data_IF_932619611325
#
_entry.id   IF_932619611325
#
_cell.length_a   1.000
_cell.length_b   1.000
_cell.length_c   1.000
_cell.angle_alpha   90.00
_cell.angle_beta   90.00
_cell.angle_gamma   90.00
#
_symmetry.space_group_name_H-M   'P 1'
#
loop_
_entity.id
_entity.type
_entity.pdbx_description
1 polymer ?
#
# COMPACT_ATOMS: atom_id res chain seq x y z
N UNK A 1 -10.14 4.62 27.11
CA UNK A 1 -11.41 4.64 26.11
C UNK A 1 -10.92 5.24 25.15
N UNK A 2 -10.32 4.45 23.68
CA UNK A 2 -10.55 4.82 22.24
C UNK A 2 -11.46 4.83 22.43
N UNK A 3 -12.43 6.11 21.91
CA UNK A 3 -13.77 6.18 20.97
C UNK A 3 -13.98 5.55 20.31
N UNK A 4 -14.12 4.07 19.45
CA UNK A 4 -14.34 3.67 18.61
C UNK A 4 -15.53 4.46 17.50
N UNK A 5 -15.51 4.93 16.45
CA UNK A 5 -16.12 5.78 15.58
C UNK A 5 -16.49 5.26 13.95
N UNK A 6 -17.28 5.36 13.65
CA UNK A 6 -17.69 4.39 11.79
C UNK A 6 -16.75 5.24 11.52
N UNK A 7 -15.52 5.84 11.52
CA UNK A 7 -14.56 6.61 10.10
C UNK A 7 -13.18 5.94 10.62
N UNK A 8 -12.86 5.43 11.49
CA UNK A 8 -11.35 4.65 12.16
C UNK A 8 -10.99 4.04 10.69
N UNK A 9 -11.78 3.32 9.86
CA UNK A 9 -11.26 2.73 8.54
C UNK A 9 -10.61 3.43 7.72
N UNK A 10 -10.85 5.03 7.73
CA UNK A 10 -10.31 6.04 7.21
C UNK A 10 -8.74 5.99 7.71
N UNK A 11 -8.21 6.06 8.81
CA UNK A 11 -7.01 6.17 9.66
C UNK A 11 -6.17 4.48 9.66
N UNK A 12 -7.07 3.78 9.97
CA UNK A 12 -6.14 2.35 10.63
C UNK A 12 -6.09 1.84 8.72
N UNK A 13 -7.03 1.58 8.11
CA UNK A 13 -7.03 0.47 6.66
C UNK A 13 -5.78 1.22 5.79
N UNK A 14 -5.83 2.31 5.43
CA UNK A 14 -4.28 2.94 4.66
C UNK A 14 -2.75 2.22 5.22
N UNK A 15 -2.70 2.07 6.91
CA UNK A 15 -1.83 1.63 7.47
C UNK A 15 -1.47 0.24 6.90
N UNK A 16 -3.01 -0.02 7.19
CA UNK A 16 -2.79 -1.93 6.58
C UNK A 16 -2.57 -2.18 5.33
N UNK A 17 -2.82 -1.56 4.41
CA UNK A 17 -2.22 -1.71 3.17
C UNK A 17 -1.16 -1.61 2.50
N UNK A 18 -0.23 -0.40 3.58
CA UNK A 18 1.30 -0.38 3.79
C UNK A 18 1.73 -1.18 4.13
N UNK A 19 1.36 -1.91 5.27
CA UNK A 19 2.72 -2.82 5.35
C UNK A 19 2.53 -3.74 4.73
N UNK A 20 0.89 -4.04 4.10
CA UNK A 20 0.67 -5.38 3.26
C UNK A 20 1.75 -4.69 2.41
N UNK A 21 2.16 -3.56 1.37
CA UNK A 21 2.73 -3.33 0.04
C UNK A 21 4.18 -3.96 0.95
N UNK A 22 4.70 -3.39 2.10
CA UNK A 22 6.20 -3.33 2.07
C UNK A 22 6.62 -4.86 2.63
N UNK A 23 5.43 -5.83 2.62
CA UNK A 23 6.08 -6.91 2.85
C UNK A 23 6.80 -7.99 1.49
N UNK A 24 6.42 -7.25 0.61
CA UNK A 24 6.55 -7.75 -0.69
C UNK A 24 8.45 -6.86 -1.00
N UNK A 25 9.26 -7.57 -1.45
CA UNK A 25 10.25 -7.46 -1.37
C UNK A 25 10.49 -6.66 -2.77
N UNK A 26 10.15 -7.42 -3.92
CA UNK A 26 9.56 -5.97 -5.13
C UNK A 26 9.11 -5.02 -5.47
N UNK A 27 8.48 -4.72 -4.15
CA UNK A 27 8.16 -3.21 -3.76
C UNK A 27 9.12 -2.65 -3.22
N UNK A 28 9.54 -3.30 -2.24
CA UNK A 28 10.86 -2.29 -1.69
C UNK A 28 11.94 -1.59 -2.35
N UNK A 29 12.15 -2.73 -3.04
CA UNK A 29 13.38 -2.73 -4.26
C UNK A 29 13.41 -1.38 -4.70
N UNK A 30 11.76 -2.02 -5.83
CA UNK A 30 11.68 -0.67 -6.72
C UNK A 30 11.36 0.61 -6.46
N UNK A 31 10.74 0.67 -4.86
CA UNK A 31 10.41 2.17 -4.55
C UNK A 31 11.97 2.92 -4.50
N UNK A 32 12.66 2.13 -3.58
CA UNK A 32 14.06 3.00 -2.80
C UNK A 32 15.00 2.73 -4.39
N UNK A 33 14.60 2.08 -5.54
CA UNK A 33 15.76 1.63 -6.44
C UNK A 33 16.83 1.33 -5.97
N UNK A 34 16.66 0.14 -4.36
CA UNK A 34 17.97 -0.54 -4.07
C UNK A 34 17.50 -2.06 -4.18
N UNK A 35 18.56 -2.77 -4.66
CA UNK A 35 18.19 -4.31 -4.23
C UNK A 35 18.23 -4.57 -3.17
N UNK A 36 17.42 -5.48 -2.51
CA UNK A 36 17.22 -6.65 -1.21
C UNK A 36 17.35 -5.34 -0.13
N UNK A 37 16.23 -4.10 -0.61
CA UNK A 37 15.87 -3.11 0.48
C UNK A 37 15.53 -3.59 1.81
N UNK A 38 15.91 -3.09 3.14
CA UNK A 38 15.03 -3.21 4.18
C UNK A 38 14.19 -1.75 4.99
N UNK A 39 13.26 -2.29 5.97
CA UNK A 39 12.62 -1.22 6.26
C UNK A 39 13.09 0.36 6.60
N UNK A 40 14.75 0.25 7.03
CA UNK A 40 15.21 1.68 7.15
C UNK A 40 15.53 2.23 6.16
N UNK A 41 15.88 1.67 4.73
CA UNK A 41 15.58 1.92 3.65
C UNK A 41 14.22 2.57 2.87
N UNK A 42 13.10 2.49 4.06
CA UNK A 42 11.82 2.82 3.65
C UNK A 42 11.04 3.80 4.55
N UNK A 43 12.02 3.98 5.23
CA UNK A 43 11.55 5.42 6.65
C UNK A 43 12.84 6.26 6.64
N UNK A 44 12.05 7.79 7.20
CA UNK A 44 13.02 8.97 7.26
C UNK A 44 13.68 8.85 8.59
N UNK A 45 14.09 10.29 8.71
CA UNK A 45 14.58 10.21 10.20
C UNK A 45 13.65 10.64 11.50
N UNK A 46 12.09 10.77 11.03
CA UNK A 46 11.04 11.13 11.95
C UNK A 46 10.49 9.93 12.21
N UNK A 47 11.14 8.10 11.11
CA UNK A 47 10.12 7.16 11.23
C UNK A 47 9.06 6.93 10.57
N UNK A 48 9.03 7.79 9.68
CA UNK A 48 8.01 7.71 8.48
C UNK A 48 8.08 7.39 7.40
N UNK A 49 6.91 6.19 6.69
CA UNK A 49 6.91 6.33 5.36
C UNK A 49 7.87 7.23 4.20
N UNK A 50 8.76 7.35 3.66
CA UNK A 50 9.03 7.90 3.00
C UNK A 50 8.86 7.98 1.55
N UNK A 51 8.35 6.28 1.23
CA UNK A 51 7.45 6.33 -0.19
C UNK A 51 5.93 6.32 -0.37
N UNK A 52 5.35 6.24 1.20
CA UNK A 52 3.74 5.68 1.26
C UNK A 52 3.34 7.21 1.78
N UNK A 53 2.33 7.55 1.60
CA UNK A 53 1.32 8.73 1.78
C UNK A 53 0.24 8.08 1.74
N UNK A 54 -0.91 8.11 3.31
CA UNK A 54 -2.42 7.80 3.17
C UNK A 54 -3.43 9.22 2.75
N UNK A 55 -2.93 10.03 1.91
CA UNK A 55 -4.01 10.99 1.09
C UNK A 55 -3.48 10.69 -0.37
N UNK A 56 -4.34 11.06 -1.08
CA UNK A 56 -4.40 10.86 -2.58
C UNK A 56 -3.38 11.87 -3.32
N UNK A 57 -2.56 12.71 -2.49
CA UNK A 57 -1.65 13.60 -3.59
C UNK A 57 0.36 13.70 -2.97
N UNK A 58 0.82 14.05 -4.22
CA UNK A 58 2.36 13.97 -3.38
C UNK A 58 2.38 15.17 -3.33
N UNK A 59 2.93 16.20 -2.27
CA UNK A 59 3.89 17.50 -2.24
C UNK A 59 4.78 17.97 -3.00
N UNK A 60 3.77 18.94 -3.62
CA UNK A 60 4.49 19.90 -5.22
C UNK A 60 6.13 20.16 -4.72
N UNK A 61 6.55 20.26 -3.60
CA UNK A 61 7.63 20.70 -3.12
C UNK A 61 8.78 19.59 -3.27
N UNK A 62 8.19 18.50 -3.40
CA UNK A 62 9.02 17.21 -3.49
C UNK A 62 9.78 17.21 -4.85
N UNK A 63 11.35 17.97 -4.84
CA UNK A 63 12.52 17.44 -6.03
C UNK A 63 12.65 16.53 -6.06
N UNK A 64 12.50 15.84 -5.81
CA UNK A 64 13.00 13.86 -5.52
C UNK A 64 12.88 13.00 -6.58
N UNK A 65 13.49 12.50 -7.30
CA UNK A 65 13.54 11.73 -8.50
C UNK A 65 13.28 10.15 -7.82
N UNK A 66 11.76 10.15 -7.32
CA UNK A 66 11.45 8.67 -6.91
C UNK A 66 9.90 7.94 -7.34
N UNK A 67 9.68 7.17 -6.83
CA UNK A 67 8.18 6.46 -6.78
C UNK A 67 7.84 6.49 -5.61
N UNK A 68 5.99 6.76 -5.64
CA UNK A 68 5.42 6.28 -4.47
C UNK A 68 4.38 5.99 -4.40
N UNK A 69 3.65 5.23 -3.21
CA UNK A 69 2.15 5.55 -3.07
C UNK A 69 1.42 6.29 -2.49
N UNK A 70 0.33 6.60 -3.13
CA UNK A 70 -0.61 6.66 -2.69
C UNK A 70 -1.95 5.86 -1.76
N UNK A 71 -2.35 6.01 -0.77
CA UNK A 71 -3.98 4.81 -0.16
C UNK A 71 -4.42 5.67 0.24
N UNK A 72 -5.64 5.75 0.09
CA UNK A 72 -6.74 6.59 -0.13
C UNK A 72 -7.75 5.28 -0.22
N UNK A 73 -9.04 5.72 1.16
CA UNK A 73 -9.99 4.99 1.72
C UNK A 73 -11.48 5.51 1.45
N UNK A 74 -12.27 5.48 0.99
CA UNK A 74 -13.88 6.16 1.03
C UNK A 74 -14.27 5.14 1.58
N UNK A 75 -15.35 5.46 2.32
CA UNK A 75 -16.98 4.69 2.70
C UNK A 75 -17.91 5.04 1.80
N UNK A 76 -17.85 3.77 1.54
CA UNK A 76 -19.42 4.07 -0.11
C UNK A 76 -20.53 3.97 0.70
N UNK A 77 -20.57 2.94 1.25
CA UNK A 77 -22.10 3.31 2.61
C UNK A 77 -22.13 2.23 3.73
N UNK A 78 -22.69 2.41 4.37
CA UNK A 78 -23.01 2.14 5.95
C UNK A 78 -23.80 1.22 6.01
N UNK A 79 -24.07 0.37 5.63
CA UNK A 79 -25.60 -0.81 5.68
C UNK A 79 -26.27 -0.46 6.98
N UNK A 80 -25.55 -1.15 7.82
CA UNK A 80 -25.83 -1.32 9.35
C UNK A 80 -24.66 -1.20 10.33
N UNK A 81 -24.62 -1.34 11.78
CA UNK A 81 -23.52 -1.25 12.69
C UNK A 81 -22.15 -2.11 12.48
N UNK A 82 -22.04 -3.26 11.88
CA UNK A 82 -21.42 -4.30 12.13
C UNK A 82 -20.61 -4.08 10.23
N UNK A 83 -21.47 -3.41 9.43
CA UNK A 83 -20.79 -3.99 8.04
C UNK A 83 -20.91 -2.59 7.17
N UNK A 84 -19.68 -2.43 6.63
CA UNK A 84 -19.38 -1.22 5.36
C UNK A 84 -19.15 -1.64 3.98
N UNK A 85 -19.42 -1.01 3.34
CA UNK A 85 -19.03 -0.90 1.78
C UNK A 85 -17.72 0.33 1.91
N UNK A 86 -16.26 0.02 1.44
CA UNK A 86 -15.74 0.44 1.03
C UNK A 86 -14.71 0.46 -0.18
N UNK A 87 -14.16 1.52 -0.64
CA UNK A 87 -13.38 1.48 -1.76
C UNK A 87 -12.40 2.19 -1.41
N UNK A 88 -11.19 1.16 -2.15
CA UNK A 88 -10.06 1.69 -1.90
C UNK A 88 -9.03 1.77 -3.11
N UNK A 89 -8.20 2.93 -2.78
CA UNK A 89 -7.36 3.71 -4.12
C UNK A 89 -6.03 3.10 -3.62
N UNK A 90 -5.30 2.85 -4.45
CA UNK A 90 -3.78 2.24 -4.67
C UNK A 90 -3.59 3.20 -5.57
N UNK A 91 -2.72 4.36 -5.71
CA UNK A 91 -2.02 5.03 -6.12
C UNK A 91 -0.75 4.90 -6.58
N UNK A 92 -0.25 4.78 -7.76
CA UNK A 92 1.05 4.99 -7.72
C UNK A 92 1.93 6.00 -8.53
N UNK A 93 2.52 6.66 -8.24
CA UNK A 93 3.40 7.71 -9.08
C UNK A 93 4.92 7.46 -9.10
N UNK A 94 5.36 7.41 -10.20
CA UNK A 94 6.63 7.43 -10.51
C UNK A 94 7.33 8.43 -11.66
N UNK A 95 8.26 9.25 -10.98
CA UNK A 95 8.75 10.13 -11.18
C UNK A 95 9.32 9.80 -13.08
N UNK A 96 8.97 10.49 -13.96
CA UNK A 96 9.92 10.37 -15.46
C UNK A 96 11.04 9.34 -15.43
N UNK A 97 12.00 10.12 -14.64
CA UNK A 97 13.58 9.91 -14.32
C UNK A 97 14.21 8.73 -13.98
N UNK A 98 13.05 8.01 -12.81
CA UNK A 98 12.97 6.66 -12.55
C UNK A 98 12.27 5.42 -12.90
N UNK A 99 11.50 6.04 -14.48
CA UNK A 99 10.50 4.73 -15.10
C UNK A 99 11.58 3.90 -15.39
N UNK A 100 12.58 4.00 -16.28
CA UNK A 100 13.15 2.72 -16.72
C UNK A 100 13.87 1.91 -15.55
N UNK A 101 13.47 0.93 -15.65
CA UNK A 101 13.85 -0.49 -14.77
C UNK A 101 16.08 -0.71 -15.15
N UNK A 102 16.85 -0.76 -14.49
CA UNK A 102 17.89 -0.85 -14.15
C UNK A 102 17.59 -2.36 -14.66
N UNK A 103 18.07 -3.09 -15.84
CA UNK A 103 17.98 -4.52 -15.50
C UNK A 103 19.14 -5.57 -15.14
N UNK A 104 20.27 -4.66 -15.17
CA UNK A 104 21.12 -5.26 -14.56
C UNK A 104 20.74 -5.36 -12.65
N UNK A 105 20.89 -4.75 -12.15
CA UNK A 105 20.51 -4.31 -10.80
C UNK A 105 19.29 -5.26 -10.85
N UNK A 106 18.25 -5.06 -11.34
CA UNK A 106 16.57 -5.26 -11.39
C UNK A 106 16.82 -6.67 -12.37
N UNK A 107 17.04 -7.77 -12.09
CA UNK A 107 17.19 -9.20 -13.20
C UNK A 107 15.70 -9.70 -13.07
N UNK A 108 15.26 -10.44 -14.50
CA UNK A 108 14.06 -10.82 -14.71
C UNK A 108 13.15 -9.84 -14.88
N UNK A 109 12.82 -7.90 -14.07
CA UNK A 109 12.21 -7.35 -14.55
C UNK A 109 11.76 -6.83 -16.22
N UNK A 110 10.50 -6.93 -16.45
CA UNK A 110 10.73 -6.22 -18.30
C UNK A 110 9.47 -5.60 -17.90
N UNK A 111 9.09 -4.31 -18.83
CA UNK A 111 8.79 -3.29 -18.91
C UNK A 111 8.88 -1.77 -17.84
N UNK A 112 8.08 -0.84 -17.60
CA UNK A 112 8.62 -0.17 -16.55
C UNK A 112 8.45 0.12 -15.10
N UNK A 113 9.04 0.64 -14.33
CA UNK A 113 8.74 0.82 -12.81
C UNK A 113 7.33 1.02 -12.39
N UNK A 114 6.24 1.59 -13.22
CA UNK A 114 5.34 2.30 -12.41
C UNK A 114 4.15 0.70 -12.97
N UNK A 115 4.72 0.00 -13.86
CA UNK A 115 3.70 -0.91 -14.01
C UNK A 115 4.51 -1.91 -13.25
N UNK A 116 5.24 -2.36 -12.97
CA UNK A 116 6.06 -3.69 -12.42
C UNK A 116 5.23 -3.04 -10.51
N UNK A 117 5.58 -2.05 -10.08
CA UNK A 117 4.96 -1.48 -8.54
C UNK A 117 3.78 -1.72 -8.54
N UNK A 118 2.83 -1.15 -9.53
CA UNK A 118 0.97 -1.82 -9.36
C UNK A 118 0.69 -3.25 -9.57
N UNK A 119 2.05 -4.10 -10.04
CA UNK A 119 1.50 -5.88 -10.61
C UNK A 119 2.11 -6.04 -9.26
N UNK A 120 2.77 -5.63 -8.83
CA UNK A 120 3.40 -6.30 -7.15
C UNK A 120 2.45 -5.96 -5.85
N UNK A 121 1.83 -4.83 -5.99
CA UNK A 121 0.79 -4.16 -5.29
C UNK A 121 -0.47 -4.91 -4.76
N UNK A 122 -1.07 -5.34 -6.40
CA UNK A 122 -2.38 -6.30 -6.85
C UNK A 122 -1.65 -7.57 -5.96
N UNK A 123 -0.65 -8.25 -6.17
CA UNK A 123 0.17 -9.31 -5.76
C UNK A 123 -0.23 -9.63 -4.26
N UNK A 124 0.52 -8.41 -3.79
CA UNK A 124 0.77 -7.86 -2.50
C UNK A 124 -0.80 -8.19 -1.65
N UNK A 125 -1.96 -7.64 -2.13
CA UNK A 125 -3.03 -7.15 -1.96
C UNK A 125 -3.61 -8.74 -1.81
N UNK A 126 -3.81 -9.09 -2.88
CA UNK A 126 -4.36 -10.03 -3.15
C UNK A 126 -4.27 -11.99 -2.75
N UNK A 127 -3.29 -11.98 -2.32
CA UNK A 127 -2.63 -13.18 -2.25
C UNK A 127 -2.11 -13.18 -0.22
N UNK A 128 -2.14 -14.16 -0.11
CA UNK A 128 -2.26 -14.67 1.27
C UNK A 128 -0.62 -15.28 1.67
N UNK A 129 0.31 -13.95 1.26
CA UNK A 129 1.74 -13.67 1.72
C UNK A 129 2.04 -13.76 3.24
N UNK A 130 2.92 -14.66 3.37
CA UNK A 130 3.64 -15.18 5.14
C UNK A 130 4.21 -13.78 4.96
N UNK A 131 4.03 -13.38 6.33
CA UNK A 131 5.43 -12.15 6.93
C UNK A 131 6.60 -12.47 6.27
N UNK A 132 7.15 -11.63 5.61
CA UNK A 132 8.79 -11.64 5.36
C UNK A 132 9.80 -11.04 6.39
N UNK A 133 10.43 -12.08 6.81
CA UNK A 133 11.35 -11.59 7.81
C UNK A 133 12.66 -10.69 7.69
N UNK A 134 12.71 -11.23 6.51
CA UNK A 134 14.29 -10.42 5.44
C UNK A 134 13.77 -8.51 6.06
N UNK A 135 12.31 -8.33 5.48
CA UNK A 135 12.19 -7.11 5.57
C UNK A 135 11.56 -6.27 7.18
N UNK A 136 11.19 -7.35 7.60
CA UNK A 136 10.52 -6.84 9.01
C UNK A 136 11.05 -7.44 10.36
N UNK A 137 12.28 -8.21 10.23
CA UNK A 137 13.25 -8.91 10.92
C UNK A 137 12.82 -10.15 11.48
N UNK A 138 13.53 -10.21 12.69
CA UNK A 138 13.30 -11.88 13.08
C UNK A 138 12.28 -11.52 14.46
N UNK A 139 12.09 -9.99 14.68
CA UNK A 139 10.87 -10.16 16.08
C UNK A 139 9.76 -8.85 15.76
N UNK A 140 9.32 -8.89 14.38
CA UNK A 140 8.17 -8.00 14.68
C UNK A 140 7.11 -7.91 15.49
N UNK A 141 6.50 -6.89 15.51
CA UNK A 141 5.30 -6.15 16.67
C UNK A 141 4.42 -7.34 16.54
N UNK A 142 3.75 -7.47 17.62
CA UNK A 142 2.16 -8.59 17.77
C UNK A 142 1.45 -7.94 16.64
N UNK A 143 1.27 -6.99 16.98
CA UNK A 143 0.31 -5.55 15.42
C UNK A 143 0.24 -6.27 14.42
N UNK A 144 1.54 -6.24 13.85
CA UNK A 144 2.13 -6.72 12.64
C UNK A 144 2.27 -8.23 12.37
N UNK A 145 2.48 -8.93 13.21
CA UNK A 145 1.94 -10.78 12.70
C UNK A 145 0.76 -10.82 12.92
N UNK A 146 -0.10 -10.35 12.99
CA UNK A 146 -1.60 -10.55 13.45
C UNK A 146 -1.83 -9.67 11.87
N UNK A 147 -1.88 -8.94 11.28
CA UNK A 147 -2.17 -8.83 9.81
C UNK A 147 -1.97 -9.73 8.85
N UNK A 148 -0.31 -10.44 8.97
CA UNK A 148 0.23 -11.55 8.44
C UNK A 148 -0.65 -12.93 8.28
N UNK A 149 -1.09 -13.23 9.93
CA UNK A 149 -2.01 -13.98 10.24
C UNK A 149 -3.24 -14.32 9.96
N UNK A 150 -3.96 -13.01 10.00
CA UNK A 150 -5.04 -12.57 9.75
C UNK A 150 -5.43 -12.94 8.06
N UNK A 151 -4.80 -13.12 7.19
CA UNK A 151 -4.06 -13.10 5.63
C UNK A 151 -5.15 -11.52 4.97
N UNK A 152 -5.91 -12.44 3.83
CA UNK A 152 -7.08 -11.68 3.38
C UNK A 152 -8.26 -11.09 4.47
N UNK A 153 -8.17 -11.77 5.03
CA UNK A 153 -9.48 -11.13 6.02
C UNK A 153 -9.64 -9.97 7.16
N UNK A 154 -8.23 -9.58 7.07
CA UNK A 154 -7.87 -8.41 7.42
C UNK A 154 -8.72 -7.08 7.03
N UNK A 155 -8.44 -7.46 5.21
CA UNK A 155 -9.69 -6.78 4.47
C UNK A 155 -11.24 -6.60 4.73
N UNK A 156 -11.47 -7.73 5.36
CA UNK A 156 -13.29 -7.79 5.81
C UNK A 156 -13.24 -9.22 5.56
N UNK A 157 -14.56 -9.53 5.26
CA UNK A 157 -14.92 -10.68 5.12
C UNK A 157 -15.60 -11.02 3.32
N UNK A 158 -15.69 -10.05 2.91
CA UNK A 158 -15.31 -9.66 1.29
C UNK A 158 -14.18 -9.82 1.14
N UNK A 159 -13.76 -10.25 -0.10
CA UNK A 159 -12.56 -10.68 -0.82
C UNK A 159 -12.44 -8.98 -1.62
N UNK A 160 -11.25 -8.84 -1.64
CA UNK A 160 -10.96 -7.41 -2.13
C UNK A 160 -11.19 -7.62 -4.11
N UNK A 161 -11.77 -7.16 -4.41
CA UNK A 161 -12.17 -7.08 -5.91
C UNK A 161 -11.71 -5.68 -6.77
N UNK A 162 -10.65 -6.66 -7.38
CA UNK A 162 -10.35 -5.31 -8.30
C UNK A 162 -11.14 -4.91 -9.50
N UNK A 163 -11.67 -3.32 -9.46
CA UNK A 163 -12.85 -2.62 -10.16
C UNK A 163 -11.89 -2.15 -11.31
N UNK A 164 -10.96 -1.29 -11.64
CA UNK A 164 -10.68 -0.64 -12.79
C UNK A 164 -8.65 -1.09 -12.05
N UNK A 165 -7.87 -0.55 -13.25
CA UNK A 165 -6.36 -0.40 -13.17
C UNK A 165 -6.65 1.06 -14.57
N UNK A 166 -5.86 2.55 -13.99
CA UNK A 166 -5.86 3.39 -15.05
C UNK A 166 -4.90 4.49 -15.24
N UNK A 167 -4.65 4.61 -15.69
CA UNK A 167 -3.47 6.06 -15.52
C UNK A 167 -4.17 7.38 -15.82
N UNK A 168 -3.55 8.15 -14.50
CA UNK A 168 -4.27 9.23 -13.98
C UNK A 168 -3.42 10.14 -14.18
N UNK A 169 -4.42 11.38 -14.55
CA UNK A 169 -3.10 12.52 -14.34
C UNK A 169 -2.83 12.96 -13.16
N UNK A 170 -1.52 13.35 -13.40
CA UNK A 170 -0.75 13.82 -12.05
C UNK A 170 -0.53 15.43 -12.28
N UNK A 171 -0.97 15.99 -11.02
CA UNK A 171 -1.13 17.42 -11.01
C UNK A 171 0.55 17.99 -11.70
N UNK A 172 1.27 17.21 -11.15
CA UNK A 172 3.24 17.01 -11.30
C UNK A 172 3.16 16.56 -12.59
N UNK A 173 3.64 17.25 -13.92
CA UNK A 173 4.03 16.29 -15.32
C UNK A 173 5.40 15.94 -15.13
N UNK A 174 6.23 16.20 -14.02
CA UNK A 174 7.39 15.21 -13.48
C UNK A 174 7.13 13.74 -13.40
N UNK A 175 5.93 13.37 -12.85
CA UNK A 175 5.35 11.67 -12.86
C UNK A 175 4.24 11.17 -13.12
N UNK A 176 4.85 10.59 -13.77
CA UNK A 176 3.59 9.63 -14.34
C UNK A 176 2.40 8.97 -12.77
N UNK A 177 1.24 8.75 -13.20
CA UNK A 177 0.59 8.27 -12.54
C UNK A 177 -0.56 7.23 -12.65
N UNK A 178 -0.59 5.60 -12.16
CA UNK A 178 -1.70 4.88 -12.41
C UNK A 178 -2.34 4.38 -10.87
N UNK A 179 -3.28 4.11 -10.94
CA UNK A 179 -4.72 3.71 -9.77
C UNK A 179 -5.19 1.99 -9.74
N UNK A 180 -5.21 1.76 -8.85
CA UNK A 180 -6.03 0.52 -9.04
C UNK A 180 -6.80 1.28 -7.94
N UNK A 181 -8.30 0.56 -8.39
CA UNK A 181 -9.04 0.90 -7.43
C UNK A 181 -9.92 -0.65 -6.73
N UNK A 182 -9.70 -0.72 -5.86
CA UNK A 182 -10.91 -2.03 -5.20
C UNK A 182 -11.88 -1.59 -4.58
N UNK A 183 -12.80 -2.63 -4.68
CA UNK A 183 -14.29 -2.88 -4.25
C UNK A 183 -13.91 -3.08 -2.44
N UNK A 184 -14.25 -3.41 -1.71
CA UNK A 184 -14.62 -3.97 0.02
C UNK A 184 -16.11 -4.30 0.07
N UNK A 185 -16.66 -5.44 -0.48
CA UNK A 185 -17.93 -5.47 -0.28
C UNK A 185 -17.85 -5.92 1.35
N UNK A 186 -19.32 -5.69 2.30
CA UNK A 186 -18.99 -6.54 3.36
C UNK A 186 -17.62 -6.10 4.38
N UNK A 187 -17.07 -5.30 4.43
CA UNK A 187 -15.87 -4.29 5.15
C UNK A 187 -16.91 -4.69 6.72
N UNK A 188 -16.16 -5.74 7.68
CA UNK A 188 -16.31 -5.78 8.86
C UNK A 188 -15.89 -4.68 10.19
N UNK A 189 -16.61 -4.02 10.45
CA UNK A 189 -16.59 -3.11 11.76
C UNK A 189 -15.47 -3.70 13.00
N UNK A 190 -16.58 -4.72 13.14
CA UNK A 190 -16.38 -5.31 14.44
C UNK A 190 -14.82 -6.40 13.79
N UNK A 191 -13.57 -5.86 13.08
CA UNK A 191 -12.62 -6.49 13.14
C UNK A 191 -11.98 -6.69 14.49
N UNK A 192 -11.33 -7.75 14.49
CA UNK A 192 -9.87 -8.02 15.91
C UNK A 192 -9.55 -6.78 16.03
N UNK A 193 -9.74 -6.02 16.93
CA UNK A 193 -9.14 -4.81 17.20
C UNK A 193 -7.71 -5.07 17.26
N UNK A 194 -7.01 -5.00 16.60
CA UNK A 194 -5.35 -5.09 16.43
C UNK A 194 -4.68 -4.47 17.26
N UNK A 195 -4.74 -4.38 18.57
CA UNK A 195 -4.30 -3.43 19.16
C UNK A 195 -3.20 -2.72 19.16
N UNK A 196 -3.01 -1.28 18.73
CA UNK A 196 -1.63 -0.75 18.34
C UNK A 196 -1.06 -0.19 19.35
#
# INVERSE_FOLDING_TARGET
MVNETYLDELVDFPEIVILRLLNNQNVVDLLSNIKNATLDDMEDDDGKWKYFYDYEHIPETIQEIKSAFCIDTDIVSVPNKSTKRLELYVSCYCSQANMSINTRVFTGFAGNRLNNLLRYADLSLRSNMPLNNKIFGSNPSQYIRDIFDFGNRVFGIGKLELKNVRTVTSGNTAFAKKMLTYSIPDFNTNRVAINV
#
